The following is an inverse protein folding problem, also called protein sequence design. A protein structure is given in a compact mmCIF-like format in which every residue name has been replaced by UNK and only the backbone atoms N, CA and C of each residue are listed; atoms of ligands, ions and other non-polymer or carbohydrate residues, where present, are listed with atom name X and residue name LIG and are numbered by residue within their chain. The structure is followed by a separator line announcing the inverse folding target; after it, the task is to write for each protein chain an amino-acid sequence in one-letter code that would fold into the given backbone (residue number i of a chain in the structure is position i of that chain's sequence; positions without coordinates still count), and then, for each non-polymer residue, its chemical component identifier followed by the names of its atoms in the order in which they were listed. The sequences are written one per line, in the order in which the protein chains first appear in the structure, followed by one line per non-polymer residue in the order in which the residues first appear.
data_IF_934745092091
#
_entry.id   IF_934745092091
#
_cell.length_a   1.000
_cell.length_b   1.000
_cell.length_c   1.000
_cell.angle_alpha   90.00
_cell.angle_beta   90.00
_cell.angle_gamma   90.00
#
_symmetry.space_group_name_H-M   'P 1'
#
loop_
_entity.id
_entity.type
_entity.pdbx_description
1 polymer ?
#
# COMPACT_ATOMS: atom_id res chain seq x y z
N UNK A 1 -40.58 16.46 0.32
CA UNK A 1 -40.68 15.32 -0.14
C UNK A 1 -39.76 15.84 -1.31
N UNK A 2 -38.15 15.40 -1.41
CA UNK A 2 -37.76 16.13 -3.10
C UNK A 2 -36.84 14.39 -3.12
N UNK A 3 -36.57 15.19 -4.77
CA UNK A 3 -35.93 13.78 -5.20
C UNK A 3 -34.77 14.39 -6.47
N UNK A 4 -33.33 13.79 -6.19
CA UNK A 4 -32.13 14.75 -7.19
C UNK A 4 -31.53 13.33 -8.00
N UNK A 5 -31.46 13.66 -9.40
CA UNK A 5 -30.44 12.63 -10.03
C UNK A 5 -28.99 13.17 -10.05
N UNK A 6 -28.26 12.36 -9.41
CA UNK A 6 -26.93 12.66 -9.05
C UNK A 6 -26.34 11.80 -10.01
N UNK A 7 -25.84 12.41 -11.11
CA UNK A 7 -24.75 11.93 -12.26
C UNK A 7 -23.10 12.40 -11.71
N UNK A 8 -22.68 10.61 -11.39
CA UNK A 8 -21.45 10.51 -11.08
C UNK A 8 -20.30 10.76 -12.26
N UNK A 9 -18.71 10.98 -12.29
CA UNK A 9 -18.17 10.89 -13.37
C UNK A 9 -17.83 9.95 -14.48
N UNK A 10 -18.02 8.68 -13.58
CA UNK A 10 -18.00 7.54 -14.05
C UNK A 10 -19.67 6.71 -14.93
N UNK A 11 -20.57 8.15 -14.82
CA UNK A 11 -21.70 7.75 -15.95
C UNK A 11 -22.78 6.71 -14.95
N UNK A 12 -22.74 6.53 -13.82
CA UNK A 12 -23.59 6.39 -13.05
C UNK A 12 -24.84 6.98 -12.74
N UNK A 13 -25.65 6.75 -12.67
CA UNK A 13 -27.38 7.95 -12.46
C UNK A 13 -27.58 7.05 -10.93
N UNK A 14 -27.87 7.64 -9.74
CA UNK A 14 -28.31 7.63 -8.71
C UNK A 14 -29.15 8.51 -8.12
N UNK A 15 -30.27 7.56 -8.28
CA UNK A 15 -31.58 8.48 -7.84
C UNK A 15 -31.83 8.76 -6.27
N UNK A 16 -31.98 9.30 -5.85
CA UNK A 16 -31.83 9.76 -4.15
C UNK A 16 -33.24 10.55 -4.29
N UNK A 17 -34.18 9.60 -3.09
CA UNK A 17 -35.47 10.36 -2.68
C UNK A 17 -35.20 10.32 -1.09
N UNK A 18 -35.52 11.91 -0.53
CA UNK A 18 -35.26 11.76 0.84
C UNK A 18 -35.85 13.10 1.21
N UNK A 19 -35.45 13.77 2.26
CA UNK A 19 -35.01 15.13 2.67
C UNK A 19 -34.28 16.13 2.63
N UNK A 20 -34.45 17.25 2.17
CA UNK A 20 -33.05 18.48 1.59
C UNK A 20 -31.86 18.27 2.11
N UNK A 21 -31.80 17.71 3.88
CA UNK A 21 -30.45 17.63 4.51
C UNK A 21 -29.91 16.07 4.36
N UNK A 22 -30.86 14.89 3.74
CA UNK A 22 -29.68 13.93 3.71
C UNK A 22 -29.26 13.98 2.02
N UNK A 23 -30.01 14.41 1.36
CA UNK A 23 -29.50 14.95 -0.10
C UNK A 23 -28.24 15.50 0.14
N UNK A 24 -28.23 16.43 0.39
CA UNK A 24 -27.11 17.07 0.59
C UNK A 24 -26.03 16.36 1.30
N UNK A 25 -25.93 15.98 2.52
CA UNK A 25 -25.14 14.60 3.44
C UNK A 25 -24.68 14.05 2.12
N UNK A 26 -25.26 12.87 1.08
CA UNK A 26 -25.02 12.57 -0.25
C UNK A 26 -24.26 12.29 -1.25
N UNK A 27 -25.24 14.16 -1.36
CA UNK A 27 -24.20 14.74 -2.52
C UNK A 27 -23.03 15.63 -2.16
N UNK A 28 -22.47 15.60 -0.89
CA UNK A 28 -21.21 16.15 -0.15
C UNK A 28 -20.01 14.29 -0.33
N UNK A 29 -20.65 13.72 0.28
CA UNK A 29 -20.16 11.95 0.31
C UNK A 29 -19.53 11.74 -0.99
N UNK A 30 -20.31 11.89 -1.90
CA UNK A 30 -20.32 11.20 -3.72
C UNK A 30 -18.92 12.24 -3.70
N UNK A 31 -18.74 13.78 -4.23
CA UNK A 31 -18.15 14.81 -4.18
C UNK A 31 -16.08 14.60 -3.34
N UNK A 32 -16.90 14.18 -2.07
CA UNK A 32 -15.26 14.01 -1.61
C UNK A 32 -14.46 13.32 -2.09
N UNK A 33 -15.10 11.87 -2.30
CA UNK A 33 -14.52 10.67 -2.89
C UNK A 33 -14.20 10.82 -4.08
N UNK A 34 -14.96 11.83 -4.98
CA UNK A 34 -14.29 12.05 -6.48
C UNK A 34 -13.17 12.36 -6.51
N UNK A 35 -12.66 13.38 -5.02
CA UNK A 35 -11.40 14.17 -5.17
C UNK A 35 -9.90 13.44 -4.84
N UNK A 36 -10.36 12.37 -3.89
CA UNK A 36 -9.05 11.40 -3.22
C UNK A 36 -8.52 10.89 -4.60
N UNK A 37 -8.51 11.16 -5.81
CA UNK A 37 -7.28 10.74 -6.65
C UNK A 37 -6.05 11.28 -6.14
N UNK A 38 -5.22 11.04 -6.38
CA UNK A 38 -3.62 11.10 -5.60
C UNK A 38 -3.63 11.73 -4.33
N UNK A 39 -3.32 10.89 -3.21
CA UNK A 39 -1.85 10.73 -2.03
C UNK A 39 -2.06 9.69 -1.38
N UNK A 40 -1.06 8.69 -1.18
CA UNK A 40 -0.75 7.74 -0.79
C UNK A 40 -1.59 8.00 1.04
N UNK A 41 -2.75 6.94 0.53
CA UNK A 41 -2.70 6.10 1.82
C UNK A 41 -3.12 4.34 1.90
N UNK A 42 -2.10 4.02 2.14
CA UNK A 42 -1.99 2.38 2.09
C UNK A 42 -3.86 1.68 3.33
N UNK A 43 -3.90 0.61 2.48
CA UNK A 43 -5.11 0.03 3.14
C UNK A 43 -6.49 0.11 2.65
N UNK A 44 -7.13 -0.43 1.92
CA UNK A 44 -7.92 -1.29 1.48
C UNK A 44 -7.68 -2.87 1.69
N UNK A 45 -8.14 -3.42 2.64
CA UNK A 45 -7.74 -4.91 2.33
C UNK A 45 -9.00 -5.08 1.79
N UNK A 46 -8.50 -5.93 0.32
CA UNK A 46 -9.63 -7.22 -0.09
C UNK A 46 -9.44 -8.53 0.63
N UNK A 47 -10.04 -8.88 0.90
CA UNK A 47 -10.49 -10.66 2.11
C UNK A 47 -9.41 -11.47 0.49
N UNK A 48 -8.25 -12.22 1.51
CA UNK A 48 -7.17 -13.07 0.60
C UNK A 48 -6.94 -13.56 -0.60
N UNK A 49 -6.13 -12.51 -0.41
CA UNK A 49 -4.97 -12.57 -1.51
C UNK A 49 -3.83 -12.98 -0.86
N UNK A 50 -2.95 -14.32 -1.27
CA UNK A 50 -1.84 -14.80 -0.40
C UNK A 50 -0.54 -13.94 -0.54
N UNK A 51 -0.10 -13.76 0.31
CA UNK A 51 0.38 -12.32 0.24
C UNK A 51 1.94 -13.25 -0.38
N UNK A 52 2.24 -12.28 -1.29
CA UNK A 52 3.46 -12.27 -2.00
C UNK A 52 4.49 -11.78 -1.37
N UNK A 53 6.13 -12.06 -1.85
CA UNK A 53 6.94 -11.97 -1.02
C UNK A 53 7.14 -10.21 -1.11
N UNK A 54 6.98 -9.78 -1.96
CA UNK A 54 6.97 -8.11 -1.68
C UNK A 54 6.43 -7.40 -0.93
N UNK A 55 4.96 -7.72 -1.03
CA UNK A 55 4.33 -7.63 0.24
C UNK A 55 4.39 -7.80 1.90
N UNK A 56 5.40 -8.78 2.17
CA UNK A 56 5.81 -9.32 3.05
C UNK A 56 7.22 -8.41 3.23
N UNK A 57 7.65 -7.87 2.64
CA UNK A 57 8.78 -7.25 2.62
C UNK A 57 8.41 -5.70 3.12
N UNK A 58 7.51 -5.28 2.29
CA UNK A 58 6.86 -3.95 2.71
C UNK A 58 6.25 -3.70 3.79
N UNK A 59 5.54 -5.41 4.55
CA UNK A 59 5.00 -5.45 5.76
C UNK A 59 6.16 -4.75 6.84
N UNK A 60 7.73 -5.86 6.36
CA UNK A 60 8.73 -5.13 7.11
C UNK A 60 9.23 -3.64 7.41
N UNK A 61 8.74 -3.15 6.31
CA UNK A 61 9.23 -1.86 5.70
C UNK A 61 8.14 -1.16 6.93
N UNK A 62 7.18 -1.34 6.73
CA UNK A 62 5.68 -0.98 7.55
C UNK A 62 6.02 -0.41 8.94
N UNK A 63 6.62 -2.00 9.63
CA UNK A 63 7.41 -2.17 10.48
C UNK A 63 8.40 -1.70 11.21
N UNK A 64 9.41 -1.00 10.80
CA UNK A 64 10.46 0.31 11.08
C UNK A 64 11.56 -0.91 10.86
N UNK A 65 11.77 -1.88 9.86
CA UNK A 65 12.47 -2.86 9.96
C UNK A 65 13.81 -2.61 9.38
N UNK A 66 13.43 -1.26 8.56
CA UNK A 66 14.35 -0.86 7.41
C UNK A 66 14.83 0.36 7.85
N UNK A 67 14.93 1.36 8.88
CA UNK A 67 15.34 2.35 9.83
C UNK A 67 16.75 2.37 10.03
N UNK A 68 17.31 1.47 9.92
CA UNK A 68 18.53 1.19 9.75
C UNK A 68 19.06 0.19 8.65
N UNK A 69 19.96 0.07 7.98
CA UNK A 69 20.65 -0.21 7.29
C UNK A 69 20.98 -1.53 7.26
N UNK A 70 19.79 -2.49 6.67
CA UNK A 70 19.54 -4.48 6.88
C UNK A 70 20.61 -5.11 5.74
N UNK A 71 21.55 -5.71 6.08
CA UNK A 71 21.82 -6.78 5.37
C UNK A 71 20.57 -7.87 4.62
N UNK A 72 21.01 -8.47 3.15
CA UNK A 72 20.00 -9.43 2.63
C UNK A 72 20.08 -10.46 3.67
N UNK A 73 20.86 -11.31 4.64
CA UNK A 73 20.91 -12.08 5.46
C UNK A 73 19.81 -11.93 6.80
N UNK A 74 19.56 -10.57 6.73
CA UNK A 74 18.89 -9.77 8.25
C UNK A 74 17.50 -10.53 7.38
N UNK A 75 16.90 -9.57 6.28
CA UNK A 75 16.12 -9.47 5.82
C UNK A 75 15.31 -11.27 5.66
N UNK A 76 16.19 -11.81 4.69
CA UNK A 76 15.90 -13.58 5.12
C UNK A 76 15.71 -13.91 6.72
N UNK A 77 16.12 -13.43 7.37
CA UNK A 77 16.61 -13.93 8.75
C UNK A 77 14.69 -13.66 9.36
N UNK A 78 14.46 -12.26 9.06
CA UNK A 78 13.04 -10.97 9.76
C UNK A 78 11.86 -12.19 9.16
N UNK A 79 12.25 -12.61 7.55
CA UNK A 79 11.18 -13.29 7.20
C UNK A 79 11.08 -14.81 7.57
N UNK A 80 12.00 -15.48 7.71
CA UNK A 80 12.10 -16.95 8.54
C UNK A 80 11.65 -16.92 9.81
N UNK A 81 11.51 -15.84 10.80
CA UNK A 81 10.87 -15.91 12.01
C UNK A 81 9.61 -15.23 11.44
N UNK A 82 8.77 -14.95 10.99
CA UNK A 82 7.14 -14.83 10.68
C UNK A 82 6.69 -15.90 9.76
N UNK A 83 7.66 -17.38 9.56
CA UNK A 83 6.98 -18.45 9.42
C UNK A 83 7.60 -18.57 7.96
N UNK A 84 7.85 -17.50 6.85
CA UNK A 84 8.22 -17.17 5.62
C UNK A 84 9.53 -17.49 5.18
N UNK A 85 9.69 -19.26 4.52
CA UNK A 85 11.03 -18.96 4.16
C UNK A 85 11.33 -19.61 3.05
N UNK A 86 11.91 -18.52 2.53
CA UNK A 86 12.47 -18.37 0.98
C UNK A 86 14.13 -18.30 0.96
N UNK A 87 14.29 -18.87 -0.23
CA UNK A 87 15.45 -18.90 -0.66
C UNK A 87 16.58 -17.48 -0.73
N UNK A 88 17.41 -17.41 -0.51
CA UNK A 88 18.51 -16.26 -0.43
C UNK A 88 18.56 -15.23 -1.91
N UNK A 89 18.52 -16.47 -3.28
CA UNK A 89 18.24 -15.65 -4.68
C UNK A 89 16.87 -15.13 -4.66
N UNK A 90 16.01 -15.58 -4.22
CA UNK A 90 14.52 -15.06 -4.18
C UNK A 90 14.27 -13.49 -3.13
N UNK A 91 14.65 -13.54 -2.05
CA UNK A 91 14.88 -12.25 -1.29
C UNK A 91 15.69 -11.17 -2.36
N UNK A 92 16.64 -11.53 -2.25
CA UNK A 92 17.43 -10.83 -3.47
C UNK A 92 16.93 -10.37 -4.47
N UNK A 93 16.56 -10.89 -5.27
CA UNK A 93 15.99 -10.19 -6.75
C UNK A 93 14.44 -9.50 -6.45
N UNK A 94 13.91 -9.66 -5.60
CA UNK A 94 12.44 -8.92 -5.06
C UNK A 94 13.46 -7.29 -3.88
N UNK A 95 14.10 -7.75 -3.37
CA UNK A 95 14.72 -6.59 -2.95
C UNK A 95 15.81 -5.37 -3.85
N UNK A 96 16.21 -5.94 -4.53
CA UNK A 96 16.83 -5.70 -5.83
C UNK A 96 15.33 -4.41 -7.14
N UNK A 97 14.51 -5.48 -6.96
CA UNK A 97 13.30 -4.61 -7.74
C UNK A 97 12.80 -3.55 -6.81
N UNK A 98 12.51 -3.92 -5.63
CA UNK A 98 12.11 -2.76 -4.72
C UNK A 98 12.95 -1.33 -4.61
N UNK A 99 13.92 -1.55 -4.99
CA UNK A 99 15.12 -0.22 -4.61
C UNK A 99 15.17 0.19 -6.18
N UNK A 100 15.01 -0.50 -7.15
CA UNK A 100 14.58 -0.42 -8.39
C UNK A 100 13.30 0.80 -8.65
N UNK A 101 12.04 0.21 -8.02
CA UNK A 101 10.43 1.00 -8.21
C UNK A 101 10.64 2.26 -6.98
N UNK A 102 12.35 2.31 -6.53
CA UNK A 102 12.17 3.86 -5.21
C UNK A 102 11.09 3.08 -4.05
N UNK A 103 11.19 2.05 -3.56
CA UNK A 103 10.72 1.73 -2.23
C UNK A 103 11.61 1.33 -0.92
N UNK A 104 12.76 1.00 -1.54
CA UNK A 104 14.35 0.53 -1.10
C UNK A 104 15.08 2.08 -1.55
N UNK A 105 16.06 2.38 -0.87
CA UNK A 105 17.22 2.55 -0.75
C UNK A 105 18.31 1.79 -1.07
N UNK A 106 19.50 2.03 -1.17
CA UNK A 106 20.69 1.36 -0.81
C UNK A 106 21.96 1.96 -0.22
N UNK A 107 22.20 1.73 0.93
CA UNK A 107 23.89 2.41 1.34
C UNK A 107 24.50 1.07 1.46
N UNK A 108 26.06 1.69 0.93
CA UNK A 108 27.12 1.11 1.54
C UNK A 108 27.60 1.30 2.77
N UNK A 109 27.90 -0.05 3.28
CA UNK A 109 28.17 -0.46 4.76
C UNK A 109 29.12 -1.36 4.68
N UNK A 110 30.85 -0.99 5.29
CA UNK A 110 31.49 -2.16 5.25
C UNK A 110 31.40 -2.83 4.06
N UNK A 111 31.88 -2.54 3.22
CA UNK A 111 31.88 -2.92 1.78
C UNK A 111 30.83 -4.17 1.40
N UNK A 112 30.15 -3.99 2.09
CA UNK A 112 28.30 -4.59 1.57
C UNK A 112 27.21 -3.54 1.33
N UNK A 113 26.50 -3.93 0.49
CA UNK A 113 25.37 -3.21 0.69
C UNK A 113 24.31 -3.64 1.61
N UNK A 114 23.75 -2.72 2.31
CA UNK A 114 22.74 -2.54 2.88
C UNK A 114 21.44 -1.86 2.46
N UNK A 115 19.79 -2.40 2.91
CA UNK A 115 18.62 -1.92 2.13
C UNK A 115 18.24 -0.80 2.96
N UNK A 116 17.62 0.40 3.09
CA UNK A 116 17.54 1.23 3.82
C UNK A 116 15.84 1.91 3.54
N UNK A 117 15.05 2.42 4.58
CA UNK A 117 14.09 2.79 3.80
C UNK A 117 14.23 4.10 3.34
N UNK A 118 13.64 4.42 2.27
CA UNK A 118 13.77 6.01 1.60
C UNK A 118 12.76 6.60 1.83
#
# INVERSE_FOLDING_TARGET
MAQVEISTSGGTKILVEGTTQEINAIVDYVKSRETTSHTGVVAEKSPHRKKNLTDLILDLKGEGFFDSPKKITEVKNALDQKAHFYPLPSVSTRLIRLVRGGELGRVKMESKWGYVKR
#
